data_IF_326389719781
#
_entry.id   IF_326389719781
#
_cell.length_a   1.000
_cell.length_b   1.000
_cell.length_c   1.000
_cell.angle_alpha   90.00
_cell.angle_beta   90.00
_cell.angle_gamma   90.00
#
_symmetry.space_group_name_H-M   'P 1'
#
loop_
_entity.id
_entity.type
_entity.pdbx_description
1 polymer ?
#
# COMPACT_ATOMS: atom_id res chain seq x y z
N UNK A 1 -12.84 33.93 -13.45
CA UNK A 1 -12.70 34.14 -11.54
C UNK A 1 -13.86 32.16 -11.77
N UNK A 2 -14.42 31.89 -13.10
CA UNK A 2 -15.13 30.71 -13.19
C UNK A 2 -13.98 29.55 -13.19
N UNK A 3 -13.32 29.58 -13.70
CA UNK A 3 -12.21 29.10 -14.22
C UNK A 3 -11.39 27.91 -12.78
N UNK A 4 -11.24 29.00 -11.42
CA UNK A 4 -10.90 28.16 -10.23
C UNK A 4 -11.94 27.35 -9.54
N UNK A 5 -12.79 27.35 -9.82
CA UNK A 5 -14.15 26.48 -9.13
C UNK A 5 -13.90 25.00 -9.87
N UNK A 6 -13.70 24.43 -11.17
CA UNK A 6 -13.71 23.58 -11.68
C UNK A 6 -12.73 22.58 -11.01
N UNK A 7 -11.21 23.12 -10.74
CA UNK A 7 -10.18 22.16 -10.01
C UNK A 7 -10.62 21.91 -9.24
N UNK A 8 -11.00 22.60 -8.30
CA UNK A 8 -11.50 22.18 -6.52
C UNK A 8 -12.36 20.56 -6.73
N UNK A 9 -13.56 20.48 -8.30
CA UNK A 9 -14.18 19.16 -7.70
C UNK A 9 -12.96 17.72 -8.27
N UNK A 10 -12.06 18.36 -8.91
CA UNK A 10 -11.63 17.10 -9.49
C UNK A 10 -10.76 16.45 -8.78
N UNK A 11 -9.98 17.27 -7.74
CA UNK A 11 -9.12 16.71 -6.94
C UNK A 11 -10.45 15.67 -5.44
N UNK A 12 -11.07 16.40 -5.52
CA UNK A 12 -12.02 15.56 -4.53
C UNK A 12 -12.54 14.34 -4.81
N UNK A 13 -12.85 14.47 -5.92
CA UNK A 13 -13.26 12.99 -6.70
C UNK A 13 -11.84 12.16 -6.65
N UNK A 14 -11.08 12.28 -7.16
CA UNK A 14 -9.29 11.34 -6.63
C UNK A 14 -9.37 11.05 -5.76
N UNK A 15 -9.40 12.21 -4.44
CA UNK A 15 -9.13 11.59 -3.15
C UNK A 15 -10.59 10.75 -2.55
N UNK A 16 -11.50 10.68 -3.40
CA UNK A 16 -12.84 9.66 -2.76
C UNK A 16 -12.72 8.36 -3.11
N UNK A 17 -11.67 8.19 -4.43
CA UNK A 17 -11.42 6.93 -5.13
C UNK A 17 -10.24 6.37 -4.54
N UNK A 18 -9.56 6.84 -3.89
CA UNK A 18 -8.39 6.34 -2.97
C UNK A 18 -8.57 6.16 -1.76
N UNK A 19 -9.63 6.97 -0.67
CA UNK A 19 -10.20 6.12 0.08
C UNK A 19 -10.60 4.90 0.07
N UNK A 20 -12.35 4.94 -0.99
CA UNK A 20 -12.30 3.57 -1.15
C UNK A 20 -12.02 2.61 -1.51
N UNK A 21 -10.93 2.51 -1.99
CA UNK A 21 -9.90 1.67 -2.48
C UNK A 21 -9.41 1.03 -1.42
N UNK A 22 -8.78 2.02 -0.60
CA UNK A 22 -7.81 1.31 0.69
C UNK A 22 -9.14 1.21 1.68
N UNK A 23 -10.71 1.42 1.89
CA UNK A 23 -11.58 0.78 3.00
C UNK A 23 -11.94 -0.62 1.87
N UNK A 24 -12.01 -0.63 0.97
CA UNK A 24 -12.15 -2.50 0.07
C UNK A 24 -11.05 -3.22 0.42
N UNK A 25 -9.86 -2.63 0.40
CA UNK A 25 -8.44 -3.65 0.75
C UNK A 25 -8.76 -3.70 2.37
N UNK A 26 -9.24 -2.88 3.43
CA UNK A 26 -9.46 -3.62 5.03
C UNK A 26 -10.27 -4.51 4.57
N UNK A 27 -11.40 -4.16 4.55
CA UNK A 27 -12.18 -5.37 4.07
C UNK A 27 -12.05 -6.36 3.97
N UNK A 28 -11.28 -6.57 2.45
CA UNK A 28 -11.09 -7.57 1.82
C UNK A 28 -9.69 -8.50 2.99
N UNK A 29 -8.86 -7.85 3.37
CA UNK A 29 -8.15 -8.44 4.65
C UNK A 29 -8.71 -9.15 5.91
N UNK A 30 -9.86 -8.15 6.41
CA UNK A 30 -11.10 -8.47 7.48
C UNK A 30 -11.78 -10.04 7.49
N UNK A 31 -11.76 -10.06 5.62
CA UNK A 31 -12.92 -11.03 5.21
C UNK A 31 -12.26 -12.06 5.38
N UNK A 32 -10.22 -12.44 4.75
CA UNK A 32 -9.93 -13.19 4.87
C UNK A 32 -9.58 -14.25 6.41
N UNK A 33 -9.01 -13.18 7.68
CA UNK A 33 -9.39 -13.25 9.13
C UNK A 33 -10.14 -14.01 9.19
N UNK A 34 -11.49 -13.49 8.76
CA UNK A 34 -12.92 -14.06 9.47
C UNK A 34 -12.76 -15.75 8.97
N UNK A 35 -12.41 -15.81 7.47
CA UNK A 35 -12.66 -16.98 7.04
C UNK A 35 -11.13 -18.06 7.53
N UNK A 36 -10.01 -17.27 7.91
CA UNK A 36 -9.25 -18.01 8.56
C UNK A 36 -9.28 -18.59 10.11
N UNK A 37 -9.51 -17.96 11.01
CA UNK A 37 -10.27 -17.74 12.63
C UNK A 37 -10.94 -18.39 12.70
N UNK A 38 -12.32 -18.11 11.88
CA UNK A 38 -14.17 -19.22 12.47
C UNK A 38 -13.72 -20.61 12.44
N UNK A 39 -13.18 -21.16 11.31
CA UNK A 39 -13.02 -22.43 11.60
C UNK A 39 -11.95 -23.49 12.47
N UNK A 40 -11.07 -22.00 12.77
CA UNK A 40 -10.50 -22.19 13.92
C UNK A 40 -10.62 -22.94 15.24
N UNK A 41 -11.55 -21.39 15.67
CA UNK A 41 -12.64 -20.95 16.95
C UNK A 41 -13.61 -22.31 17.11
N UNK A 42 -14.57 -22.68 15.82
CA UNK A 42 -15.37 -23.40 15.82
C UNK A 42 -15.16 -25.19 16.42
N UNK A 43 -13.42 -25.05 15.77
CA UNK A 43 -12.91 -26.67 15.88
C UNK A 43 -12.50 -26.93 17.68
N UNK A 44 -11.56 -25.76 17.61
CA UNK A 44 -11.86 -25.52 19.22
C UNK A 44 -12.80 -25.83 20.09
N UNK A 45 -14.16 -24.78 19.66
CA UNK A 45 -15.30 -25.01 20.83
C UNK A 45 -15.93 -26.68 20.46
N UNK A 46 -15.75 -27.37 19.25
CA UNK A 46 -16.16 -28.67 19.32
C UNK A 46 -15.49 -29.78 20.07
N UNK A 47 -14.03 -29.14 20.10
CA UNK A 47 -13.40 -30.20 20.81
C UNK A 47 -13.48 -30.14 22.49
N UNK A 48 -14.02 -28.89 23.15
CA UNK A 48 -14.43 -28.74 24.35
C UNK A 48 -16.27 -29.60 24.37
N UNK A 49 -16.54 -29.81 23.93
CA UNK A 49 -17.87 -30.42 23.75
C UNK A 49 -17.96 -32.37 23.55
N UNK A 50 -16.91 -32.54 22.87
CA UNK A 50 -16.63 -34.31 21.99
C UNK A 50 -15.25 -34.64 22.80
N UNK A 51 -15.26 -35.30 23.44
CA UNK A 51 -13.83 -36.29 23.98
C UNK A 51 -13.50 -36.93 22.83
N UNK A 52 -13.48 -36.78 21.69
CA UNK A 52 -12.99 -37.68 20.98
C UNK A 52 -11.67 -37.45 19.84
N UNK A 53 -11.08 -37.48 20.97
CA UNK A 53 -9.44 -37.21 21.06
C UNK A 53 -9.05 -37.72 19.33
N UNK A 54 -9.11 -38.62 18.30
CA UNK A 54 -8.59 -38.74 17.42
C UNK A 54 -8.96 -37.74 16.30
N UNK A 55 -9.96 -37.41 15.96
CA UNK A 55 -10.27 -36.17 14.74
C UNK A 55 -10.00 -35.32 15.19
N UNK A 56 -9.89 -34.91 16.65
CA UNK A 56 -9.48 -33.52 16.82
C UNK A 56 -8.20 -33.56 16.64
N UNK A 57 -7.38 -34.22 17.13
CA UNK A 57 -5.77 -34.65 16.74
C UNK A 57 -5.45 -34.48 15.37
N UNK A 58 -6.05 -34.97 14.39
CA UNK A 58 -6.17 -35.01 13.01
C UNK A 58 -6.44 -33.32 12.52
N UNK A 59 -7.57 -32.89 12.71
CA UNK A 59 -8.23 -31.54 12.24
C UNK A 59 -7.11 -30.17 12.70
N UNK A 60 -6.52 -30.84 14.42
CA UNK A 60 -5.82 -29.73 14.78
C UNK A 60 -4.40 -29.38 14.31
N UNK A 61 -4.00 -30.45 13.41
CA UNK A 61 -2.84 -30.37 12.71
C UNK A 61 -2.89 -29.58 11.24
N UNK A 62 -4.07 -30.10 11.02
CA UNK A 62 -4.15 -29.45 10.08
C UNK A 62 -4.25 -27.98 9.85
N UNK A 63 -5.39 -27.36 10.83
CA UNK A 63 -5.65 -26.04 11.32
C UNK A 63 -4.38 -25.29 11.77
N UNK A 64 -3.45 -25.72 12.41
CA UNK A 64 -2.44 -24.99 12.95
C UNK A 64 -1.20 -24.60 11.67
N UNK A 65 -1.87 -24.85 10.04
CA UNK A 65 -1.01 -24.23 9.37
C UNK A 65 -2.16 -23.13 8.69
N UNK A 66 -3.13 -23.39 8.99
CA UNK A 66 -4.12 -22.14 8.41
C UNK A 66 -3.15 -20.37 8.53
N UNK A 67 -2.98 -20.20 9.81
CA UNK A 67 -2.65 -19.05 10.33
C UNK A 67 -1.01 -18.82 9.39
N UNK A 68 -0.18 -19.50 8.93
CA UNK A 68 0.64 -19.42 8.49
C UNK A 68 0.99 -19.29 6.63
N UNK A 69 -0.25 -19.83 6.72
CA UNK A 69 -0.69 -20.13 4.82
C UNK A 69 -1.47 -18.36 4.81
N UNK A 70 -1.63 -17.41 5.87
CA UNK A 70 -2.97 -16.48 5.89
C UNK A 70 -1.64 -15.53 5.80
N UNK A 71 -0.46 -15.49 7.04
CA UNK A 71 0.15 -14.82 6.61
C UNK A 71 1.41 -14.48 5.11
N UNK A 72 1.42 -15.59 4.97
CA UNK A 72 1.66 -15.97 3.62
C UNK A 72 1.18 -15.40 2.59
N UNK A 73 -0.19 -15.22 2.26
CA UNK A 73 -1.20 -14.46 1.37
C UNK A 73 -1.46 -13.29 1.92
N UNK A 74 -1.04 -12.45 2.93
CA UNK A 74 -1.36 -11.08 3.39
C UNK A 74 -0.60 -10.33 1.89
N UNK A 75 0.75 -10.67 1.84
CA UNK A 75 1.69 -9.73 0.92
C UNK A 75 1.23 -9.29 0.01
N UNK A 76 0.46 -10.64 -0.61
CA UNK A 76 0.01 -10.98 -2.25
C UNK A 76 -1.30 -10.32 -1.96
N UNK A 77 -2.57 -10.26 -1.33
CA UNK A 77 -3.21 -9.28 -1.05
C UNK A 77 -3.03 -7.82 -1.14
N UNK A 78 -1.81 -7.42 -0.22
CA UNK A 78 -1.35 -6.24 -0.02
C UNK A 78 -1.06 -5.59 -1.84
N UNK A 79 -0.66 -6.28 -2.38
CA UNK A 79 -0.10 -6.06 -3.31
C UNK A 79 -0.87 -5.83 -4.49
N UNK A 80 -1.53 -6.80 -4.51
CA UNK A 80 -2.84 -7.19 -5.60
C UNK A 80 -3.81 -5.75 -5.54
N UNK A 81 -4.09 -5.34 -4.37
CA UNK A 81 -5.01 -3.71 -4.27
C UNK A 81 -4.29 -3.08 -4.30
N UNK A 82 -2.75 -2.75 -4.56
CA UNK A 82 -2.19 -1.25 -4.68
C UNK A 82 -1.39 -1.72 -5.80
N UNK A 83 -2.30 -0.87 -6.75
CA UNK A 83 -1.34 -1.03 -8.17
C UNK A 83 -0.10 -0.06 -8.12
N UNK A 84 -0.60 1.16 -7.90
CA UNK A 84 0.78 1.73 -7.31
C UNK A 84 2.11 1.31 -6.79
N UNK A 85 1.94 0.54 -6.00
CA UNK A 85 2.92 -0.30 -5.42
C UNK A 85 3.10 -1.42 -6.40
N UNK A 86 2.39 -2.17 -6.91
CA UNK A 86 2.78 -3.31 -8.09
C UNK A 86 3.77 -2.59 -9.15
N UNK A 87 3.44 -1.24 -9.97
CA UNK A 87 3.58 -0.84 -10.49
C UNK A 87 5.44 -0.43 -9.77
N UNK A 88 5.71 0.06 -9.15
CA UNK A 88 6.87 0.14 -8.56
C UNK A 88 7.74 -0.82 -8.35
N UNK A 89 6.98 -2.24 -7.76
CA UNK A 89 7.73 -3.59 -6.97
C UNK A 89 7.93 -3.76 -8.92
N UNK A 90 6.99 -3.84 -9.77
CA UNK A 90 7.99 -4.19 -10.84
C UNK A 90 9.17 -3.40 -11.63
N UNK A 91 8.66 -2.28 -11.37
CA UNK A 91 9.60 -1.66 -11.63
C UNK A 91 11.06 -1.93 -11.04
N UNK A 92 11.35 -2.00 -9.62
CA UNK A 92 12.50 -2.04 -9.11
C UNK A 92 12.78 -3.62 -9.30
N UNK A 93 12.03 -5.00 -9.52
CA UNK A 93 11.98 -5.93 -10.10
C UNK A 93 12.78 -6.35 -11.56
N UNK A 94 12.58 -5.70 -12.43
CA UNK A 94 12.13 -5.28 -14.01
C UNK A 94 13.85 -4.46 -14.00
N UNK A 95 13.98 -3.57 -13.65
CA UNK A 95 14.78 -2.21 -13.66
C UNK A 95 15.86 -2.20 -12.51
N UNK A 96 16.44 -2.81 -11.92
CA UNK A 96 16.93 -2.15 -10.58
C UNK A 96 18.48 -0.97 -11.12
N UNK A 97 18.62 -1.32 -12.52
CA UNK A 97 19.62 -0.29 -12.94
C UNK A 97 19.52 1.49 -13.77
N UNK A 98 18.35 1.56 -13.80
CA UNK A 98 17.49 2.69 -14.23
C UNK A 98 17.35 3.93 -13.42
N UNK A 99 17.07 3.49 -11.93
CA UNK A 99 16.64 4.50 -11.01
C UNK A 99 17.68 5.40 -10.90
N UNK A 100 19.12 5.01 -10.89
CA UNK A 100 20.64 5.79 -10.38
C UNK A 100 20.60 6.64 -11.08
N UNK A 101 20.52 6.44 -12.52
CA UNK A 101 20.53 7.58 -13.68
C UNK A 101 19.49 8.75 -13.23
N UNK A 102 18.43 8.56 -13.62
CA UNK A 102 17.24 9.72 -12.83
C UNK A 102 17.08 10.39 -11.63
N UNK A 103 17.83 10.01 -10.68
CA UNK A 103 17.94 10.09 -8.85
C UNK A 103 19.46 11.44 -9.59
N UNK A 104 20.81 10.87 -10.31
CA UNK A 104 21.61 11.71 -10.80
C UNK A 104 21.29 12.75 -11.37
N UNK A 105 20.51 12.93 -12.45
CA UNK A 105 20.26 13.86 -13.30
C UNK A 105 18.98 14.77 -12.86
N UNK A 106 18.33 14.69 -11.71
CA UNK A 106 17.43 15.21 -10.63
C UNK A 106 18.43 16.27 -9.66
N UNK A 107 19.21 15.51 -9.51
CA UNK A 107 20.17 16.19 -8.48
C UNK A 107 20.90 17.27 -9.35
N UNK A 108 21.51 17.16 -10.59
CA UNK A 108 22.18 18.10 -10.96
C UNK A 108 21.09 19.33 -11.74
N UNK A 109 20.08 19.28 -11.61
CA UNK A 109 18.87 19.92 -12.37
C UNK A 109 18.77 20.87 -10.93
N UNK A 110 19.01 19.87 -9.85
CA UNK A 110 18.25 21.12 -8.67
C UNK A 110 19.53 21.98 -8.08
N UNK A 111 20.58 21.60 -8.03
CA UNK A 111 22.34 22.30 -8.23
C UNK A 111 21.98 23.43 -9.36
N UNK A 112 21.54 23.41 -10.88
CA UNK A 112 21.84 24.31 -11.33
C UNK A 112 20.36 25.21 -11.60
N UNK A 113 19.31 25.07 -10.54
CA UNK A 113 18.24 25.99 -10.14
C UNK A 113 18.89 26.85 -9.45
N UNK A 114 19.54 26.13 -8.00
CA UNK A 114 19.72 27.24 -7.14
C UNK A 114 21.18 28.15 -7.26
N UNK A 115 21.92 27.79 -8.25
CA UNK A 115 23.32 28.45 -9.26
C UNK A 115 22.44 29.96 -10.00
N UNK A 116 21.03 29.69 -10.28
CA UNK A 116 20.65 30.67 -10.99
C UNK A 116 19.63 31.85 -10.35
N UNK A 117 19.46 31.54 -9.51
CA UNK A 117 18.46 32.43 -8.10
C UNK A 117 19.53 32.87 -7.65
N UNK A 118 20.82 32.77 -7.34
CA UNK A 118 22.28 33.43 -6.57
C UNK A 118 22.77 34.12 -7.36
N UNK A 119 22.67 34.42 -8.44
CA UNK A 119 23.06 35.53 -9.24
C UNK A 119 22.19 36.18 -9.91
N UNK A 120 20.78 36.68 -8.75
CA UNK A 120 20.05 37.54 -9.30
C UNK A 120 20.34 39.34 -9.32
N UNK A 121 20.84 40.14 -9.86
CA UNK A 121 21.56 41.20 -9.14
C UNK A 121 20.63 41.85 -8.53
N UNK A 122 20.89 42.10 -6.94
CA UNK A 122 20.00 42.73 -6.07
C UNK A 122 19.86 44.24 -7.16
N UNK A 123 18.66 44.22 -7.34
CA UNK A 123 17.85 45.80 -8.05
C UNK A 123 17.60 46.64 -6.89
N UNK A 124 18.76 47.59 -6.98
CA UNK A 124 18.65 48.33 -6.22
C UNK A 124 17.33 49.04 -6.06
N UNK A 125 15.98 48.95 -5.04
CA UNK A 125 15.08 49.30 -4.94
C UNK A 125 15.82 51.13 -4.32
N UNK A 126 15.69 52.03 -5.26
CA UNK A 126 15.92 53.57 -4.58
C UNK A 126 14.69 53.74 -4.10
N UNK A 127 14.39 54.04 -3.20
CA UNK A 127 13.33 54.60 -2.70
C UNK A 127 13.04 56.00 -2.72
N UNK A 128 12.36 56.85 -3.56
CA UNK A 128 12.25 58.05 -3.46
C UNK A 128 10.93 58.43 -3.01
#
# INVERSE_FOLDING_TARGET
YRMKRAILTVDGRRQWNRSVKLGAQLIAIGMIYVIGWVPYSLIVLIQMFQSSQELVDILSRFLAYLPYLQELILPFVAILYMPEVKGKLVALFMFPCNNDKRRHRNRIRAIHTQTVTTNAPSRLVIVH
#
